data_IF_538434941754
#
_entry.id   IF_538434941754
#
_cell.length_a   1.000
_cell.length_b   1.000
_cell.length_c   1.000
_cell.angle_alpha   90.00
_cell.angle_beta   90.00
_cell.angle_gamma   90.00
#
_symmetry.space_group_name_H-M   'P 1'
#
loop_
_entity.id
_entity.type
_entity.pdbx_description
1 polymer ?
#
# COMPACT_ATOMS: atom_id res chain seq x y z
N UNK A 1 -5.63 -9.92 32.92
CA UNK A 1 -4.09 -10.22 31.80
C UNK A 1 -3.72 -9.21 32.82
N UNK A 2 -2.90 -8.80 33.40
CA UNK A 2 -1.91 -7.67 34.25
C UNK A 2 -1.57 -6.75 32.63
N UNK A 3 -1.87 -5.19 33.41
CA UNK A 3 -1.70 -4.51 32.03
C UNK A 3 -0.54 -4.51 31.89
N UNK A 4 0.44 -4.90 31.37
CA UNK A 4 1.76 -4.79 31.26
C UNK A 4 2.05 -3.13 30.49
N UNK A 5 2.41 -2.44 30.64
CA UNK A 5 2.91 -1.00 29.79
C UNK A 5 3.58 -1.35 29.29
N UNK A 6 3.96 -0.61 27.95
CA UNK A 6 4.97 -1.35 26.26
C UNK A 6 6.32 -0.72 27.48
N UNK A 7 6.99 0.26 28.60
CA UNK A 7 7.94 0.47 28.73
C UNK A 7 8.30 -0.69 30.18
N UNK A 8 7.71 -1.40 30.12
CA UNK A 8 7.85 -2.68 31.39
C UNK A 8 8.23 -3.89 30.27
N UNK A 9 7.45 -4.00 29.10
CA UNK A 9 8.10 -5.07 28.29
C UNK A 9 9.71 -4.84 27.83
N UNK A 10 9.56 -3.36 27.45
CA UNK A 10 11.18 -3.00 26.88
C UNK A 10 12.21 -3.57 27.50
N UNK A 11 11.90 -2.93 29.19
CA UNK A 11 12.77 -3.46 30.30
C UNK A 11 12.88 -4.90 30.45
N UNK A 12 12.60 -5.84 30.57
CA UNK A 12 12.12 -7.34 30.23
C UNK A 12 12.96 -7.38 29.18
N UNK A 13 12.51 -6.98 27.91
CA UNK A 13 13.27 -7.92 26.55
C UNK A 13 14.69 -7.23 26.76
N UNK A 14 15.04 -6.19 27.57
CA UNK A 14 17.05 -5.57 27.12
C UNK A 14 17.12 -6.16 28.15
N UNK A 15 16.82 -6.69 29.32
CA UNK A 15 16.94 -6.98 30.86
C UNK A 15 17.58 -8.71 30.16
N UNK A 16 16.68 -9.13 29.39
CA UNK A 16 16.82 -11.08 29.13
C UNK A 16 17.99 -11.46 28.14
N UNK A 17 17.48 -9.83 26.69
CA UNK A 17 18.68 -10.24 25.60
C UNK A 17 19.83 -9.03 25.79
N UNK A 18 20.10 -8.90 27.25
CA UNK A 18 21.36 -8.26 27.77
C UNK A 18 21.89 -6.66 26.84
N UNK A 19 20.93 -5.89 26.25
CA UNK A 19 20.84 -4.88 25.35
C UNK A 19 20.30 -3.50 26.15
N UNK A 20 21.21 -2.82 25.99
CA UNK A 20 20.38 -1.25 26.17
C UNK A 20 19.39 -0.98 26.17
N UNK A 21 18.29 -0.59 26.96
CA UNK A 21 16.62 0.03 26.65
C UNK A 21 16.73 0.60 25.71
N UNK A 22 17.50 1.36 24.91
CA UNK A 22 17.50 2.63 24.26
C UNK A 22 18.00 1.85 22.74
N UNK A 23 18.52 0.52 22.59
CA UNK A 23 18.33 -0.03 21.68
C UNK A 23 17.06 -0.98 21.06
N UNK A 24 16.27 -0.59 21.85
CA UNK A 24 14.90 -1.59 22.10
C UNK A 24 13.61 -0.35 21.95
N UNK A 25 13.18 -0.81 21.04
CA UNK A 25 11.89 0.58 20.59
C UNK A 25 10.47 -0.78 20.67
N UNK A 26 9.76 -0.84 21.72
CA UNK A 26 8.81 -1.44 21.83
C UNK A 26 7.06 -0.27 22.07
N UNK A 27 6.21 -0.77 21.34
CA UNK A 27 5.19 -0.52 21.12
C UNK A 27 3.83 -1.13 21.33
N UNK A 28 2.85 -0.62 21.91
CA UNK A 28 0.93 -1.91 21.87
C UNK A 28 1.04 -2.15 20.70
N UNK A 29 0.89 -3.11 20.06
CA UNK A 29 0.50 -3.46 18.94
C UNK A 29 -1.21 -4.31 19.50
N UNK A 30 -2.17 -4.07 18.24
CA UNK A 30 -3.60 -4.78 18.69
C UNK A 30 -3.44 -6.05 19.14
N UNK A 31 -4.85 -6.48 19.79
CA UNK A 31 -5.06 -7.86 20.17
C UNK A 31 -3.87 -8.70 21.31
N UNK A 32 -3.62 -7.37 22.16
CA UNK A 32 -2.76 -7.82 23.49
C UNK A 32 -1.12 -7.97 22.74
N UNK A 33 -1.00 -7.48 21.45
CA UNK A 33 0.73 -7.64 21.27
C UNK A 33 1.45 -6.79 21.41
N UNK A 34 2.86 -6.80 21.26
CA UNK A 34 3.93 -6.19 21.15
C UNK A 34 4.60 -5.59 20.14
N UNK A 35 4.99 -4.63 19.08
CA UNK A 35 6.00 -4.26 18.06
C UNK A 35 7.01 -3.90 18.49
N UNK A 36 8.39 -4.78 18.42
CA UNK A 36 9.57 -4.39 18.79
C UNK A 36 10.76 -3.94 17.97
N UNK A 37 10.91 -3.03 17.75
CA UNK A 37 12.43 -2.49 17.02
C UNK A 37 13.56 -3.02 17.52
N UNK A 38 14.39 -3.25 17.30
CA UNK A 38 15.74 -3.34 17.65
C UNK A 38 17.04 -2.65 16.69
N UNK A 39 17.43 -1.65 17.10
CA UNK A 39 18.90 -1.01 16.46
C UNK A 39 19.36 -2.20 15.49
N UNK A 40 19.97 -3.50 16.38
CA UNK A 40 20.66 -4.56 15.46
C UNK A 40 19.88 -5.48 15.39
N UNK A 41 20.07 -5.98 13.96
CA UNK A 41 19.72 -7.27 13.25
C UNK A 41 20.10 -8.06 14.28
N UNK A 42 21.37 -8.47 14.91
CA UNK A 42 21.52 -9.29 15.85
C UNK A 42 20.77 -9.77 16.94
N UNK A 43 20.50 -8.42 17.59
CA UNK A 43 19.06 -8.42 18.88
C UNK A 43 17.80 -9.14 17.98
N UNK A 44 17.73 -8.97 17.24
CA UNK A 44 16.06 -9.06 16.59
C UNK A 44 16.22 -10.49 15.84
N UNK A 45 17.28 -10.76 15.77
CA UNK A 45 17.11 -12.80 15.24
C UNK A 45 17.65 -13.61 16.65
N UNK A 46 18.09 -13.26 17.94
CA UNK A 46 18.55 -13.82 18.75
C UNK A 46 16.81 -13.84 19.45
N UNK A 47 16.16 -12.83 19.38
CA UNK A 47 14.68 -12.34 19.77
C UNK A 47 13.81 -13.66 19.33
N UNK A 48 14.10 -13.59 18.06
CA UNK A 48 13.46 -15.08 17.15
C UNK A 48 13.64 -16.30 17.27
N UNK A 49 14.78 -16.22 17.43
CA UNK A 49 15.07 -17.75 17.57
C UNK A 49 14.64 -18.52 19.36
N UNK A 50 15.14 -17.29 19.94
CA UNK A 50 14.82 -17.67 21.43
C UNK A 50 13.00 -17.80 21.41
N UNK A 51 12.29 -18.02 20.44
CA UNK A 51 10.63 -17.64 20.36
C UNK A 51 10.03 -19.21 20.48
N UNK A 52 8.97 -19.64 21.71
CA UNK A 52 8.46 -18.64 22.91
C UNK A 52 9.67 -19.17 23.63
N UNK A 53 9.43 -17.60 24.54
CA UNK A 53 10.30 -17.90 25.39
C UNK A 53 9.22 -16.92 26.89
N UNK A 54 9.59 -16.97 27.88
CA UNK A 54 8.75 -16.77 29.68
C UNK A 54 9.75 -15.48 29.76
N UNK A 55 9.27 -14.64 30.33
CA UNK A 55 9.87 -13.36 31.51
C UNK A 55 8.79 -13.21 32.40
N UNK A 56 9.15 -13.61 33.36
CA UNK A 56 8.36 -13.29 34.72
C UNK A 56 6.75 -14.08 34.36
N UNK A 57 5.76 -13.68 34.48
CA UNK A 57 4.19 -14.53 34.32
C UNK A 57 3.80 -14.22 32.96
N UNK A 58 4.74 -13.40 32.30
CA UNK A 58 4.50 -13.52 30.44
C UNK A 58 5.28 -14.14 30.14
N UNK A 59 4.09 -15.11 28.79
CA UNK A 59 4.53 -16.16 28.19
C UNK A 59 4.41 -15.28 26.47
N UNK A 60 5.46 -14.87 25.86
CA UNK A 60 5.68 -14.03 24.39
C UNK A 60 6.35 -15.08 23.70
N UNK A 61 5.68 -15.04 22.53
CA UNK A 61 6.57 -15.60 20.90
C UNK A 61 6.84 -14.18 20.36
N UNK A 62 8.13 -13.92 19.85
CA UNK A 62 8.62 -13.27 19.24
C UNK A 62 8.25 -13.64 17.80
N UNK A 63 7.69 -13.14 16.79
CA UNK A 63 8.25 -13.66 15.29
C UNK A 63 8.77 -12.21 14.95
N UNK A 64 8.73 -12.52 13.29
CA UNK A 64 9.29 -11.40 12.77
C UNK A 64 8.18 -10.82 12.00
N UNK A 65 8.19 -9.40 12.34
CA UNK A 65 6.91 -8.34 11.69
C UNK A 65 6.45 -8.56 10.20
N UNK A 66 5.27 -9.26 9.73
CA UNK A 66 5.24 -8.65 8.30
C UNK A 66 3.64 -7.88 8.30
N UNK A 67 3.82 -7.19 7.40
CA UNK A 67 2.50 -6.80 6.59
C UNK A 67 1.16 -7.14 6.47
N UNK A 68 1.71 -8.92 6.50
CA UNK A 68 0.49 -9.70 7.03
C UNK A 68 -0.09 -9.50 8.14
N UNK A 69 0.55 -9.55 9.21
CA UNK A 69 -0.05 -9.81 10.17
C UNK A 69 -1.25 -9.07 10.78
N UNK A 70 -2.32 -9.47 11.39
CA UNK A 70 -3.51 -8.60 11.06
C UNK A 70 -4.35 -8.20 10.27
N UNK A 71 -3.75 -8.51 9.05
CA UNK A 71 -4.73 -8.29 7.57
C UNK A 71 -5.72 -9.43 7.33
N UNK A 72 -6.84 -9.17 6.92
CA UNK A 72 -7.84 -9.98 6.92
C UNK A 72 -7.97 -10.55 5.43
N UNK A 73 -7.71 -12.03 5.52
CA UNK A 73 -7.66 -12.68 4.32
C UNK A 73 -9.26 -12.23 3.44
N UNK A 74 -8.68 -11.70 2.26
CA UNK A 74 -10.17 -11.23 1.34
C UNK A 74 -9.90 -11.87 0.35
N UNK A 75 -10.85 -12.58 0.17
CA UNK A 75 -10.96 -13.27 -1.78
C UNK A 75 -11.68 -12.44 -2.79
N UNK A 76 -10.30 -12.53 -3.21
CA UNK A 76 -10.91 -11.38 -4.69
C UNK A 76 -11.53 -12.52 -5.99
N UNK A 77 -12.64 -11.91 -5.91
CA UNK A 77 -13.88 -13.05 -6.49
C UNK A 77 -13.63 -12.29 -8.31
N UNK A 78 -12.85 -11.40 -8.21
CA UNK A 78 -13.20 -11.04 -9.43
C UNK A 78 -11.45 -10.45 -10.15
N UNK A 79 -10.69 -10.46 -11.16
CA UNK A 79 -9.43 -9.92 -12.06
C UNK A 79 -9.91 -9.24 -13.41
N UNK A 80 -9.55 -7.91 -13.26
CA UNK A 80 -9.59 -7.92 -14.19
C UNK A 80 -8.57 -6.99 -15.19
N UNK A 81 -8.41 -7.04 -16.57
CA UNK A 81 -7.28 -6.93 -17.56
C UNK A 81 -7.82 -5.53 -17.72
N UNK A 82 -7.31 -4.16 -17.89
CA UNK A 82 -7.54 -2.60 -18.53
C UNK A 82 -6.44 -2.26 -19.32
N UNK A 83 -7.28 -1.73 -20.83
CA UNK A 83 -6.07 -1.17 -21.29
C UNK A 83 -6.36 0.63 -21.40
N UNK A 84 -5.61 1.05 -21.42
CA UNK A 84 -5.38 2.23 -21.53
C UNK A 84 -4.49 2.69 -22.73
N UNK A 85 -5.34 3.37 -23.60
CA UNK A 85 -5.11 4.38 -25.09
C UNK A 85 -4.75 5.85 -24.75
N UNK A 86 -3.92 6.79 -24.95
CA UNK A 86 -3.67 7.98 -25.33
C UNK A 86 -3.06 8.32 -24.02
N UNK A 87 -2.55 8.27 -22.97
CA UNK A 87 -1.79 8.27 -21.93
C UNK A 87 -0.31 8.17 -22.96
N UNK A 88 0.11 9.38 -22.47
CA UNK A 88 1.90 10.07 -22.69
C UNK A 88 2.89 8.80 -22.51
N UNK A 89 4.00 8.67 -23.31
CA UNK A 89 5.27 7.97 -22.35
C UNK A 89 5.77 8.25 -21.29
N UNK A 90 5.64 9.35 -20.84
CA UNK A 90 6.83 10.23 -20.42
C UNK A 90 6.16 10.07 -18.88
N UNK A 91 4.42 9.98 -19.02
CA UNK A 91 3.43 9.87 -17.90
C UNK A 91 3.41 8.20 -17.39
N UNK A 92 4.03 7.18 -18.05
CA UNK A 92 3.54 5.90 -18.03
C UNK A 92 4.03 5.63 -16.69
N UNK A 93 3.20 5.41 -15.25
CA UNK A 93 3.62 5.02 -14.32
C UNK A 93 2.47 4.13 -13.45
N UNK A 94 2.74 3.50 -12.86
CA UNK A 94 1.43 3.28 -12.06
C UNK A 94 0.88 4.06 -10.94
N UNK A 95 1.02 5.11 -10.59
CA UNK A 95 0.62 6.37 -9.89
C UNK A 95 -0.16 7.01 -10.95
N UNK A 96 0.19 6.57 -12.10
CA UNK A 96 -1.05 8.04 -13.18
C UNK A 96 -1.97 7.01 -13.19
N UNK A 97 -1.75 5.50 -13.63
CA UNK A 97 -2.74 4.60 -13.72
C UNK A 97 -3.52 4.55 -12.82
N UNK A 98 -2.91 4.58 -11.17
CA UNK A 98 -4.63 4.42 -9.88
C UNK A 98 -5.11 5.53 -9.84
N UNK A 99 -4.26 7.35 -10.29
CA UNK A 99 -5.07 8.28 -9.96
C UNK A 99 -5.99 8.39 -11.32
N UNK A 100 -6.01 7.61 -12.68
CA UNK A 100 -7.28 7.55 -13.26
C UNK A 100 -8.09 6.65 -13.92
N UNK A 101 -7.55 5.48 -12.57
CA UNK A 101 -8.59 4.75 -12.04
C UNK A 101 -9.49 4.80 -10.81
N UNK A 102 -8.93 6.01 -10.02
CA UNK A 102 -9.12 6.41 -8.63
C UNK A 102 -10.46 7.36 -9.31
N UNK A 103 -9.91 8.42 -10.09
CA UNK A 103 -11.05 9.28 -10.98
C UNK A 103 -12.35 8.65 -11.45
N UNK A 104 -11.89 7.84 -12.12
CA UNK A 104 -12.63 7.53 -13.88
C UNK A 104 -13.29 6.07 -13.66
N UNK A 105 -13.30 5.30 -12.71
CA UNK A 105 -13.26 3.91 -12.92
C UNK A 105 -14.61 3.34 -11.86
N UNK A 106 -15.67 4.11 -11.75
CA UNK A 106 -17.02 3.89 -11.05
C UNK A 106 -17.65 3.78 -12.71
N UNK A 107 -17.89 2.72 -13.43
CA UNK A 107 -18.60 2.55 -14.12
C UNK A 107 -20.12 2.24 -13.50
N UNK A 108 -21.12 2.93 -13.56
CA UNK A 108 -22.51 2.55 -12.95
C UNK A 108 -22.79 1.33 -13.82
N UNK A 109 -22.71 1.23 -15.33
CA UNK A 109 -22.77 0.45 -16.71
C UNK A 109 -21.56 -0.36 -16.64
N UNK A 110 -21.65 -1.59 -17.05
CA UNK A 110 -20.19 -2.38 -17.85
C UNK A 110 -20.43 -2.24 -19.12
N UNK A 111 -21.55 -1.81 -19.79
CA UNK A 111 -21.62 -1.30 -21.30
C UNK A 111 -21.43 -0.25 -21.41
N UNK A 112 -21.35 0.26 -20.12
CA UNK A 112 -20.57 2.20 -20.67
C UNK A 112 -19.19 2.17 -20.92
N UNK A 113 -18.81 0.60 -21.61
CA UNK A 113 -17.06 0.53 -21.40
C UNK A 113 -16.92 0.79 -22.90
N UNK A 114 -16.35 1.40 -23.89
CA UNK A 114 -15.02 2.06 -23.35
C UNK A 114 -15.30 3.01 -22.73
N UNK A 115 -14.75 4.11 -20.89
CA UNK A 115 -14.81 5.08 -20.69
C UNK A 115 -13.49 5.85 -21.20
N UNK A 116 -13.81 7.44 -21.90
CA UNK A 116 -13.02 8.67 -21.65
C UNK A 116 -13.01 9.20 -20.66
N UNK A 117 -11.15 9.09 -19.56
CA UNK A 117 -11.31 10.14 -18.88
C UNK A 117 -10.44 11.19 -19.18
N UNK A 118 -10.12 12.46 -18.31
CA UNK A 118 -8.97 13.45 -18.49
C UNK A 118 -8.30 13.19 -17.48
N UNK A 119 -6.88 13.02 -17.83
CA UNK A 119 -5.70 12.71 -16.69
C UNK A 119 -4.68 14.09 -17.41
N UNK A 120 -4.66 14.63 -16.01
CA UNK A 120 -4.18 16.12 -15.68
C UNK A 120 -2.45 15.99 -15.76
N UNK A 121 -1.84 16.44 -15.74
CA UNK A 121 -0.28 17.13 -15.57
C UNK A 121 0.22 18.32 -15.74
N UNK A 122 0.95 18.65 -14.07
CA UNK A 122 1.45 20.51 -14.41
C UNK A 122 2.55 20.65 -15.70
N UNK A 123 2.13 21.59 -16.01
CA UNK A 123 3.35 21.63 -16.96
C UNK A 123 4.42 22.12 -16.75
N UNK A 124 5.37 21.47 -16.99
CA UNK A 124 6.83 21.38 -16.33
C UNK A 124 7.46 23.36 -16.13
N UNK A 125 8.29 23.78 -15.38
CA UNK A 125 8.77 24.95 -15.36
C UNK A 125 9.97 25.17 -16.75
N UNK A 126 9.61 26.12 -17.44
CA UNK A 126 10.96 26.27 -18.32
C UNK A 126 12.31 26.18 -17.37
N UNK A 127 13.19 25.27 -17.75
CA UNK A 127 14.68 24.86 -17.57
C UNK A 127 15.46 26.29 -18.04
N UNK A 128 15.94 27.38 -16.94
CA UNK A 128 16.79 28.32 -17.52
C UNK A 128 17.53 27.91 -18.81
N UNK A 129 17.58 28.57 -19.82
CA UNK A 129 18.43 28.41 -20.56
C UNK A 129 20.06 27.58 -20.32
N UNK A 130 20.60 26.95 -20.91
CA UNK A 130 21.99 26.62 -20.15
C UNK A 130 22.62 27.76 -20.64
N UNK A 131 23.03 28.72 -21.50
CA UNK A 131 23.69 29.83 -21.45
C UNK A 131 23.02 30.89 -20.09
N UNK A 132 21.96 30.16 -20.05
CA UNK A 132 22.43 31.23 -17.98
C UNK A 132 23.10 30.45 -16.65
N UNK A 133 24.63 31.04 -17.10
CA UNK A 133 25.36 30.74 -15.90
C UNK A 133 24.77 31.86 -14.92
N UNK A 134 23.88 31.85 -13.96
CA UNK A 134 23.62 32.32 -12.45
C UNK A 134 24.50 31.10 -11.75
N UNK A 135 25.52 31.33 -10.34
CA UNK A 135 25.98 30.93 -9.72
C UNK A 135 24.88 30.15 -9.14
N UNK A 136 24.84 28.68 -9.01
CA UNK A 136 23.89 27.96 -8.01
C UNK A 136 23.75 28.37 -6.96
N UNK A 137 23.70 29.27 -6.21
CA UNK A 137 23.84 29.79 -4.53
C UNK A 137 22.35 30.62 -4.29
N UNK A 138 21.44 30.15 -4.00
CA UNK A 138 20.16 30.95 -3.13
C UNK A 138 19.22 31.21 -4.75
N UNK A 139 18.71 29.82 -5.02
CA UNK A 139 17.70 30.23 -6.10
C UNK A 139 16.60 29.70 -5.32
N UNK A 140 15.90 30.81 -4.56
CA UNK A 140 14.95 30.38 -3.39
C UNK A 140 13.42 29.82 -4.11
N UNK A 141 13.03 28.49 -3.91
CA UNK A 141 11.90 28.05 -4.63
C UNK A 141 11.03 28.79 -5.65
N UNK A 142 11.29 28.36 -6.73
CA UNK A 142 10.95 29.27 -7.94
C UNK A 142 9.86 29.37 -7.85
N UNK A 143 9.01 30.64 -7.30
CA UNK A 143 8.05 30.93 -6.60
C UNK A 143 7.19 31.19 -8.12
N UNK A 144 6.27 30.02 -7.96
CA UNK A 144 5.56 30.06 -9.58
C UNK A 144 4.56 31.53 -9.47
N UNK A 145 4.73 32.40 -9.98
CA UNK A 145 4.51 33.68 -10.04
C UNK A 145 3.06 34.04 -10.91
N UNK A 146 2.71 32.64 -11.81
CA UNK A 146 1.99 32.56 -12.82
C UNK A 146 0.61 31.52 -12.07
N UNK A 147 -0.83 31.19 -12.45
CA UNK A 147 -1.37 29.90 -12.12
C UNK A 147 -1.17 28.87 -12.48
N UNK A 148 -0.87 27.63 -11.67
CA UNK A 148 -0.77 26.04 -12.59
C UNK A 148 -1.35 26.09 -14.03
N UNK A 149 -0.51 25.36 -14.94
CA UNK A 149 -1.17 25.14 -16.39
C UNK A 149 -1.17 23.96 -16.10
N UNK A 150 -2.27 23.83 -16.66
CA UNK A 150 -2.25 21.74 -16.62
C UNK A 150 -2.35 21.21 -18.41
N UNK A 151 -1.47 19.85 -18.12
CA UNK A 151 -1.85 19.58 -19.99
C UNK A 151 -3.09 18.26 -19.92
N UNK A 152 -4.06 18.38 -20.44
CA UNK A 152 -4.97 17.22 -20.26
C UNK A 152 -4.53 16.69 -21.68
N UNK A 153 -4.68 15.75 -21.30
CA UNK A 153 -4.58 14.36 -22.02
C UNK A 153 -6.28 13.45 -22.00
N UNK A 154 -6.74 13.05 -23.04
CA UNK A 154 -7.70 12.48 -23.03
C UNK A 154 -7.37 10.59 -23.15
N UNK A 155 -7.63 10.45 -21.63
CA UNK A 155 -7.41 8.96 -21.39
C UNK A 155 -8.63 7.77 -22.30
N UNK A 156 -9.09 7.11 -22.82
CA UNK A 156 -9.19 5.79 -23.33
C UNK A 156 -9.51 4.63 -22.32
N UNK A 157 -10.47 4.33 -21.23
CA UNK A 157 -10.15 2.79 -20.77
C UNK A 157 -10.93 2.04 -21.38
N UNK A 158 -10.43 0.62 -21.51
CA UNK A 158 -11.02 -0.16 -21.92
C UNK A 158 -11.07 -1.74 -21.29
N UNK A 159 -12.10 -2.33 -20.90
CA UNK A 159 -11.82 -3.87 -19.91
C UNK A 159 -11.78 -4.98 -21.34
N UNK A 160 -10.57 -6.12 -21.36
CA UNK A 160 -10.47 -6.48 -22.27
C UNK A 160 -10.37 -7.85 -21.42
N UNK A 161 -10.30 -7.75 -19.96
CA UNK A 161 -10.72 -9.67 -19.62
C UNK A 161 -11.17 -9.51 -18.25
N UNK A 162 -12.38 -10.26 -17.55
CA UNK A 162 -12.65 -10.02 -16.67
C UNK A 162 -12.44 -12.07 -16.38
N UNK A 163 -12.03 -11.90 -15.07
CA UNK A 163 -12.42 -13.27 -14.39
C UNK A 163 -12.49 -13.40 -13.21
N UNK A 164 -13.47 -14.56 -13.04
CA UNK A 164 -14.71 -14.48 -11.94
C UNK A 164 -13.91 -15.64 -11.29
N UNK A 165 -13.52 -15.42 -10.34
CA UNK A 165 -12.93 -16.94 -9.17
C UNK A 165 -14.14 -17.18 -8.33
N UNK A 166 -15.24 -16.73 -8.11
CA UNK A 166 -16.12 -17.14 -7.33
C UNK A 166 -16.23 -18.85 -7.73
N UNK A 167 -16.76 -19.56 -6.58
CA UNK A 167 -17.47 -20.84 -6.57
C UNK A 167 -18.34 -20.99 -7.30
N UNK A 168 -18.26 -21.85 -8.07
CA UNK A 168 -19.66 -22.18 -9.24
C UNK A 168 -20.89 -22.40 -7.99
N UNK A 169 -21.98 -21.81 -8.32
CA UNK A 169 -22.80 -21.54 -7.60
C UNK A 169 -23.37 -23.64 -7.65
N UNK A 170 -23.54 -23.51 -6.33
CA UNK A 170 -24.25 -24.92 -5.96
C UNK A 170 -25.69 -24.81 -6.27
N UNK A 171 -26.46 -24.28 -6.50
CA UNK A 171 -27.88 -24.09 -6.66
C UNK A 171 -28.29 -25.30 -7.65
N UNK A 172 -29.36 -25.75 -7.36
CA UNK A 172 -30.35 -26.86 -8.46
C UNK A 172 -30.60 -25.94 -9.63
N UNK A 173 -30.25 -25.79 -10.64
CA UNK A 173 -30.93 -25.48 -11.63
C UNK A 173 -31.62 -26.27 -12.00
N UNK A 174 -33.24 -25.43 -11.47
CA UNK A 174 -34.28 -26.58 -11.89
C UNK A 174 -34.61 -26.12 -13.56
N UNK A 175 -33.89 -27.15 -14.20
CA UNK A 175 -34.25 -27.31 -15.43
C UNK A 175 -35.94 -27.63 -15.75
N UNK A 176 -36.54 -26.63 -16.34
CA UNK A 176 -38.02 -26.94 -16.62
C UNK A 176 -37.86 -27.99 -17.51
N UNK A 177 -38.70 -29.20 -17.25
CA UNK A 177 -39.16 -30.74 -18.11
C UNK A 177 -40.34 -29.71 -18.41
N UNK A 178 -40.29 -29.64 -19.78
CA UNK A 178 -42.21 -29.46 -20.63
C UNK A 178 -42.67 -30.42 -20.34
N UNK A 179 -44.00 -30.36 -19.36
CA UNK A 179 -44.97 -31.75 -19.30
C UNK A 179 -45.28 -32.19 -20.98
N UNK A 180 -46.03 -33.42 -20.68
CA UNK A 180 -46.07 -34.03 -22.24
C UNK A 180 -47.19 -33.04 -22.54
#
# INVERSE_FOLDING_TARGET
MPVTNARQINRLLASRFQVPCDELTVVVFPQGGYLVTCQSCSVRDRMVEASPFSMEDLELSALVWSRRIQADLLDWHYSIRVYFEGIPSHAWSVETIADILDEGCLADDPDSIPKGVHFQLEEPLPLASPDTSWPVEDQPERRRLRPLKLLAYRVLVHLDQVLDYRPPSTEPVWRYSPEI
#
